data_IF_564071256803
#
_entry.id   IF_564071256803
#
_cell.length_a   1.000
_cell.length_b   1.000
_cell.length_c   1.000
_cell.angle_alpha   90.00
_cell.angle_beta   90.00
_cell.angle_gamma   90.00
#
_symmetry.space_group_name_H-M   'P 1'
#
loop_
_entity.id
_entity.type
_entity.pdbx_description
1 polymer ?
#
# COMPACT_ATOMS: atom_id res chain seq x y z
N UNK A 1 -20.41 -11.03 -12.52
CA UNK A 1 -20.07 -11.58 -11.46
C UNK A 1 -20.18 -13.10 -11.05
N UNK A 2 -19.57 -13.91 -11.46
CA UNK A 2 -18.38 -14.24 -11.05
C UNK A 2 -17.96 -15.41 -10.12
N UNK A 3 -18.29 -16.58 -10.68
CA UNK A 3 -18.00 -17.68 -10.39
C UNK A 3 -17.07 -17.69 -9.34
N UNK A 4 -15.68 -17.10 -9.65
CA UNK A 4 -14.79 -16.74 -8.79
C UNK A 4 -14.81 -16.15 -7.18
N UNK A 5 -16.22 -15.20 -7.15
CA UNK A 5 -16.74 -15.08 -5.79
C UNK A 5 -17.02 -16.49 -5.27
N UNK A 6 -17.73 -17.00 -5.67
CA UNK A 6 -18.54 -18.05 -5.17
C UNK A 6 -17.80 -18.94 -3.88
N UNK A 7 -16.59 -19.06 -5.50
CA UNK A 7 -15.27 -20.17 -5.01
C UNK A 7 -15.12 -19.80 -3.91
N UNK A 8 -14.72 -18.60 -3.85
CA UNK A 8 -13.85 -17.56 -2.61
C UNK A 8 -14.60 -17.47 -1.50
N UNK A 9 -15.85 -17.10 -1.64
CA UNK A 9 -16.96 -17.38 -0.85
C UNK A 9 -16.90 -18.97 0.16
N UNK A 10 -16.84 -20.04 -0.49
CA UNK A 10 -17.26 -21.58 -0.16
C UNK A 10 -15.46 -21.53 0.28
N UNK A 11 -14.09 -21.16 0.01
CA UNK A 11 -12.97 -21.16 0.84
C UNK A 11 -12.82 -20.72 1.89
N UNK A 12 -13.67 -19.43 2.01
CA UNK A 12 -13.64 -18.41 3.40
C UNK A 12 -14.08 -19.23 4.50
N UNK A 13 -14.89 -19.85 4.23
CA UNK A 13 -16.17 -20.91 4.70
C UNK A 13 -15.52 -21.93 5.75
N UNK A 14 -14.69 -22.61 4.61
CA UNK A 14 -13.58 -24.08 5.06
C UNK A 14 -12.86 -23.82 6.25
N UNK A 15 -12.21 -22.49 5.50
CA UNK A 15 -11.55 -21.82 6.86
C UNK A 15 -11.78 -21.15 8.39
N UNK A 16 -12.88 -20.71 8.46
CA UNK A 16 -13.72 -20.32 9.43
C UNK A 16 -13.70 -21.66 10.31
N UNK A 17 -14.07 -22.85 9.86
CA UNK A 17 -14.60 -23.52 10.54
C UNK A 17 -13.37 -24.38 11.15
N UNK A 18 -12.04 -24.41 10.35
CA UNK A 18 -10.77 -24.85 11.06
C UNK A 18 -10.31 -23.77 11.81
N UNK A 19 -10.21 -22.85 12.27
CA UNK A 19 -9.76 -22.70 13.51
C UNK A 19 -8.57 -22.13 13.42
N UNK A 20 -8.04 -21.77 12.32
CA UNK A 20 -6.14 -21.13 11.74
C UNK A 20 -6.59 -19.22 11.90
N UNK A 21 -5.39 -19.05 12.83
CA UNK A 21 -5.09 -17.74 13.05
C UNK A 21 -4.53 -17.04 11.11
N UNK A 22 -4.83 -15.72 11.18
CA UNK A 22 -4.60 -14.99 9.90
C UNK A 22 -3.02 -15.30 9.76
N UNK A 23 -1.97 -14.94 10.65
CA UNK A 23 -0.62 -15.30 10.95
C UNK A 23 -0.27 -16.56 10.24
N UNK A 24 -1.04 -18.12 9.84
CA UNK A 24 -0.83 -18.49 9.23
C UNK A 24 -1.55 -18.87 8.30
N UNK A 25 -2.41 -18.23 7.46
CA UNK A 25 -3.01 -18.40 6.47
C UNK A 25 -2.27 -17.60 5.16
N UNK A 26 -1.22 -16.58 5.64
CA UNK A 26 0.06 -15.85 4.42
C UNK A 26 0.72 -16.64 4.34
N UNK A 27 1.15 -17.42 5.44
CA UNK A 27 2.41 -18.78 4.57
C UNK A 27 1.88 -19.90 4.38
N UNK A 28 0.03 -20.41 4.28
CA UNK A 28 -0.11 -21.60 3.89
C UNK A 28 -0.51 -20.66 2.25
N UNK A 29 -0.80 -19.43 2.16
CA UNK A 29 -1.46 -19.19 0.97
C UNK A 29 -0.21 -18.72 -0.15
N UNK A 30 0.76 -18.25 0.74
CA UNK A 30 2.23 -18.39 -0.21
C UNK A 30 2.84 -19.67 -0.64
N UNK A 31 2.90 -20.40 0.20
CA UNK A 31 2.90 -22.24 0.03
C UNK A 31 2.23 -22.88 -1.03
N UNK A 32 0.89 -22.46 -1.40
CA UNK A 32 -0.20 -22.88 -2.11
C UNK A 32 0.14 -22.27 -2.95
N UNK A 33 0.17 -20.86 -3.85
CA UNK A 33 0.61 -20.44 -4.60
C UNK A 33 1.91 -20.91 -5.13
N UNK A 34 2.77 -20.85 -4.61
CA UNK A 34 4.05 -21.58 -5.06
C UNK A 34 3.89 -22.81 -5.23
N UNK A 35 3.16 -23.85 -4.70
CA UNK A 35 3.10 -25.59 -4.90
C UNK A 35 2.29 -25.06 -6.51
N UNK A 36 1.61 -24.19 -6.25
CA UNK A 36 0.05 -24.29 -7.96
C UNK A 36 1.14 -23.78 -8.73
N UNK A 37 1.78 -22.71 -8.80
CA UNK A 37 3.05 -22.44 -9.87
C UNK A 37 4.28 -23.33 -10.24
N UNK A 38 4.83 -24.11 -9.08
CA UNK A 38 5.61 -25.14 -9.64
C UNK A 38 4.79 -26.44 -10.01
N UNK A 39 3.76 -26.91 -10.04
CA UNK A 39 2.87 -27.96 -10.11
C UNK A 39 2.20 -27.84 -11.55
N UNK A 40 1.90 -26.61 -12.35
CA UNK A 40 1.66 -25.90 -13.04
C UNK A 40 2.73 -26.11 -14.69
N UNK A 41 4.09 -25.96 -14.36
CA UNK A 41 5.20 -25.34 -14.73
C UNK A 41 6.29 -27.09 -15.22
N UNK A 42 5.65 -27.98 -14.22
CA UNK A 42 6.42 -29.14 -14.34
C UNK A 42 5.92 -30.23 -14.84
N UNK A 43 5.49 -30.16 -16.18
CA UNK A 43 5.64 -31.28 -17.60
C UNK A 43 4.87 -30.87 -18.65
N UNK A 44 5.15 -30.58 -19.62
CA UNK A 44 4.63 -30.95 -20.98
C UNK A 44 4.91 -32.71 -20.67
N UNK A 45 3.97 -33.28 -20.85
CA UNK A 45 3.82 -35.23 -21.29
C UNK A 45 4.56 -35.12 -22.53
N UNK A 46 5.77 -35.82 -22.43
CA UNK A 46 6.61 -36.28 -23.89
C UNK A 46 5.82 -37.15 -24.60
N UNK A 47 5.51 -35.87 -26.03
CA UNK A 47 5.16 -36.33 -26.98
C UNK A 47 6.53 -35.78 -28.07
N UNK A 48 7.68 -37.08 -28.49
CA UNK A 48 8.06 -36.28 -29.30
C UNK A 48 8.20 -36.06 -29.94
N UNK A 49 8.97 -34.77 -30.42
CA UNK A 49 9.46 -34.42 -31.62
C UNK A 49 10.21 -33.23 -31.45
N UNK A 50 11.39 -33.12 -31.79
CA UNK A 50 12.52 -32.60 -31.74
C UNK A 50 12.32 -31.62 -33.39
N UNK A 51 12.04 -29.90 -32.60
CA UNK A 51 12.76 -29.09 -33.60
C UNK A 51 13.18 -27.99 -33.19
N UNK A 52 14.44 -27.30 -33.58
CA UNK A 52 15.47 -26.83 -33.08
C UNK A 52 14.33 -25.07 -33.05
N UNK A 53 13.26 -24.86 -33.40
CA UNK A 53 12.54 -23.52 -33.73
C UNK A 53 12.01 -23.72 -32.14
N UNK A 54 11.51 -24.56 -31.63
CA UNK A 54 10.69 -24.85 -30.26
C UNK A 54 11.43 -25.05 -29.09
N UNK A 55 12.86 -25.00 -29.13
CA UNK A 55 13.88 -25.11 -28.27
C UNK A 55 14.30 -23.76 -27.71
N UNK A 56 14.40 -23.05 -29.36
CA UNK A 56 14.82 -21.38 -29.33
C UNK A 56 13.67 -20.43 -28.75
N UNK A 57 12.41 -20.82 -29.01
CA UNK A 57 11.32 -20.34 -28.33
C UNK A 57 11.14 -20.36 -26.72
N UNK A 58 11.30 -21.90 -26.65
CA UNK A 58 11.17 -22.25 -24.88
C UNK A 58 12.25 -20.96 -24.53
N UNK A 59 13.71 -21.01 -24.86
CA UNK A 59 14.91 -20.18 -24.49
C UNK A 59 14.42 -18.85 -24.13
N UNK A 60 13.87 -18.49 -25.40
CA UNK A 60 13.53 -17.02 -25.47
C UNK A 60 12.08 -16.53 -24.36
N UNK A 61 11.24 -17.36 -24.05
CA UNK A 61 10.91 -17.43 -23.55
C UNK A 61 10.44 -16.73 -21.76
N UNK A 62 12.39 -17.94 -21.68
CA UNK A 62 12.47 -18.24 -19.97
C UNK A 62 13.57 -17.31 -20.07
N UNK A 63 14.09 -16.31 -21.13
CA UNK A 63 15.02 -15.50 -21.11
C UNK A 63 14.17 -13.82 -20.54
N UNK A 64 13.16 -14.14 -21.21
CA UNK A 64 11.87 -13.08 -21.05
C UNK A 64 11.38 -13.12 -19.71
N UNK A 65 11.27 -14.04 -19.21
CA UNK A 65 10.16 -14.26 -17.55
C UNK A 65 11.68 -14.11 -16.62
N UNK A 66 12.87 -14.43 -16.55
CA UNK A 66 13.97 -14.52 -16.07
C UNK A 66 14.45 -12.96 -16.19
N UNK A 67 14.03 -12.18 -16.99
CA UNK A 67 14.35 -10.37 -17.33
C UNK A 67 13.30 -9.99 -16.53
N UNK A 68 11.95 -10.11 -16.19
CA UNK A 68 10.52 -9.59 -16.05
C UNK A 68 11.12 -10.29 -14.04
N UNK A 69 11.48 -10.98 -13.98
CA UNK A 69 11.75 -11.58 -12.22
C UNK A 69 13.03 -10.52 -12.14
N UNK A 70 14.02 -10.23 -12.58
CA UNK A 70 15.22 -9.57 -12.18
C UNK A 70 14.35 -8.06 -12.29
N UNK A 71 13.95 -7.63 -13.17
CA UNK A 71 13.10 -5.87 -12.49
C UNK A 71 11.70 -6.02 -11.62
N UNK A 72 12.05 -7.11 -10.80
CA UNK A 72 11.14 -7.04 -9.48
C UNK A 72 12.50 -7.10 -8.28
N UNK A 73 13.35 -6.21 -8.25
CA UNK A 73 14.07 -5.76 -7.13
C UNK A 73 12.92 -5.55 -5.96
N UNK A 74 12.77 -6.38 -4.49
CA UNK A 74 12.34 -6.28 -3.60
C UNK A 74 13.49 -5.03 -2.92
N UNK A 75 13.00 -3.48 -2.99
CA UNK A 75 13.42 -2.64 -2.30
C UNK A 75 12.88 -2.60 -0.80
N UNK A 76 13.84 -2.16 0.30
CA UNK A 76 13.53 -1.83 1.70
C UNK A 76 13.71 -0.44 1.68
N UNK A 77 12.14 0.10 1.97
CA UNK A 77 12.64 2.05 2.04
C UNK A 77 12.30 2.00 3.73
N UNK A 78 13.26 3.21 3.90
CA UNK A 78 12.61 3.52 5.81
C UNK A 78 11.47 4.35 5.98
N UNK A 79 11.11 4.61 4.84
CA UNK A 79 9.41 5.23 5.13
C UNK A 79 8.88 4.98 3.69
N UNK A 80 7.16 4.80 4.05
CA UNK A 80 6.67 4.43 2.34
C UNK A 80 6.73 5.93 1.66
N UNK A 81 7.16 7.03 2.09
CA UNK A 81 6.91 8.13 1.24
C UNK A 81 8.12 7.71 0.16
N UNK A 82 9.41 7.16 0.22
CA UNK A 82 10.72 7.09 0.12
C UNK A 82 10.45 6.00 -1.36
N UNK A 83 9.33 5.01 -0.89
CA UNK A 83 8.77 4.07 -1.72
C UNK A 83 8.17 4.73 -3.05
N UNK A 84 7.43 5.63 -2.91
CA UNK A 84 6.59 6.01 -3.37
C UNK A 84 6.38 7.55 -4.23
N UNK A 85 7.52 8.42 -4.01
CA UNK A 85 7.76 9.48 -4.31
C UNK A 85 8.95 9.15 -5.67
N UNK A 86 8.88 10.24 -6.68
CA UNK A 86 9.62 10.50 -7.44
C UNK A 86 11.18 11.00 -7.37
N UNK A 87 11.09 11.83 -6.25
CA UNK A 87 12.41 12.22 -5.84
C UNK A 87 12.59 12.38 -4.59
N UNK A 88 13.29 12.48 -3.85
CA UNK A 88 13.64 12.91 -2.37
C UNK A 88 12.58 13.77 -1.32
N UNK A 89 13.29 14.65 -2.27
CA UNK A 89 12.80 16.34 -2.20
C UNK A 89 11.15 16.53 -1.96
N UNK A 90 10.29 15.34 -2.79
CA UNK A 90 8.87 15.15 -2.71
C UNK A 90 8.87 14.39 -1.78
N UNK A 91 9.29 12.89 -1.23
CA UNK A 91 9.14 12.18 -0.54
C UNK A 91 9.19 13.31 0.82
N UNK A 92 10.38 13.72 1.53
CA UNK A 92 10.40 15.05 2.39
C UNK A 92 9.55 15.97 2.19
N UNK A 93 8.72 16.33 1.52
CA UNK A 93 7.73 17.07 1.38
C UNK A 93 6.60 16.26 1.73
N UNK A 94 5.88 15.27 1.27
CA UNK A 94 5.60 14.38 1.77
C UNK A 94 5.40 13.85 3.36
N UNK A 95 6.50 13.56 3.91
CA UNK A 95 7.12 13.32 4.90
C UNK A 95 6.49 14.53 6.31
N UNK A 96 6.58 15.59 5.78
CA UNK A 96 6.49 17.13 6.62
C UNK A 96 4.84 17.33 6.78
N UNK A 97 4.21 16.86 5.56
CA UNK A 97 2.70 17.13 5.30
C UNK A 97 1.83 16.38 6.45
N UNK A 98 2.57 14.90 6.59
CA UNK A 98 2.11 14.14 7.00
C UNK A 98 2.26 14.30 8.61
N UNK A 99 3.36 14.53 9.05
CA UNK A 99 3.71 14.63 10.31
C UNK A 99 2.84 16.29 10.81
N UNK A 100 2.77 17.58 10.15
CA UNK A 100 1.94 18.33 10.49
C UNK A 100 0.02 18.14 10.65
N UNK A 101 0.07 17.67 9.41
CA UNK A 101 -1.14 16.92 9.74
C UNK A 101 -1.73 15.80 10.85
N UNK A 102 -0.81 15.29 11.31
CA UNK A 102 -1.21 14.47 12.38
C UNK A 102 -0.93 15.48 13.72
N UNK A 103 -0.18 16.11 13.88
CA UNK A 103 0.16 17.16 14.91
C UNK A 103 -1.15 18.11 15.26
N UNK A 104 -1.81 18.19 13.81
CA UNK A 104 -3.84 19.31 14.30
C UNK A 104 -4.29 18.04 14.49
N UNK A 105 -4.83 16.52 13.77
CA UNK A 105 -5.54 16.03 14.15
C UNK A 105 -5.64 15.37 16.04
N UNK A 106 -4.40 15.28 16.07
CA UNK A 106 -3.79 15.19 17.28
C UNK A 106 -4.76 16.45 18.38
N UNK A 107 -4.10 17.83 18.42
CA UNK A 107 -4.30 18.74 19.05
C UNK A 107 -6.25 18.83 18.82
N UNK A 108 -6.86 18.77 17.70
CA UNK A 108 -8.32 18.17 17.56
C UNK A 108 -8.66 17.14 18.42
N UNK A 109 -8.10 16.06 18.64
CA UNK A 109 -8.89 15.16 19.54
C UNK A 109 -8.65 15.72 21.03
N UNK A 110 -7.59 15.62 21.22
CA UNK A 110 -6.84 16.26 22.59
C UNK A 110 -8.58 17.36 23.47
N UNK A 111 -8.97 18.31 22.60
CA UNK A 111 -9.65 19.44 23.15
C UNK A 111 -11.02 19.06 22.77
N UNK A 112 -11.41 17.63 22.32
CA UNK A 112 -12.25 17.39 22.00
C UNK A 112 -13.20 18.09 20.46
N UNK A 113 -12.84 18.85 19.98
CA UNK A 113 -13.40 19.63 18.93
C UNK A 113 -14.00 18.43 18.22
N UNK A 114 -15.71 19.29 17.56
CA UNK A 114 -16.19 18.79 16.78
C UNK A 114 -15.43 19.59 15.43
N UNK A 115 -16.18 18.84 14.15
CA UNK A 115 -14.92 19.33 13.13
C UNK A 115 -15.19 21.08 12.80
N UNK A 116 -16.92 21.45 13.35
CA UNK A 116 -17.40 22.79 13.49
C UNK A 116 -16.26 23.82 13.99
N UNK A 117 -16.21 23.30 15.59
CA UNK A 117 -15.25 24.15 16.62
C UNK A 117 -14.18 24.25 15.94
N UNK A 118 -13.30 23.09 15.74
CA UNK A 118 -12.15 23.26 14.83
C UNK A 118 -11.80 24.40 13.86
N UNK A 119 -13.11 24.43 12.89
CA UNK A 119 -12.99 25.13 11.76
C UNK A 119 -12.84 26.72 12.40
N UNK A 120 -13.49 26.90 13.31
CA UNK A 120 -13.07 28.54 13.50
C UNK A 120 -12.20 28.82 14.86
N UNK A 121 -11.72 27.55 15.35
CA UNK A 121 -10.32 27.97 15.88
C UNK A 121 -8.80 27.60 14.72
N UNK A 122 -9.32 26.96 13.97
CA UNK A 122 -8.32 27.14 13.02
C UNK A 122 -8.07 27.74 11.91
N UNK A 123 -9.30 28.73 11.59
CA UNK A 123 -9.28 29.90 10.83
C UNK A 123 -9.81 29.44 9.16
N UNK A 124 -10.79 28.08 9.10
CA UNK A 124 -10.72 27.72 7.86
C UNK A 124 -12.29 27.02 7.89
N UNK A 125 -12.89 26.18 6.64
CA UNK A 125 -13.87 26.10 6.67
C UNK A 125 -14.18 24.65 7.54
N UNK A 126 -15.57 24.14 7.73
CA UNK A 126 -15.75 23.12 8.10
C UNK A 126 -15.18 21.65 6.95
N UNK A 127 -15.44 21.49 6.06
CA UNK A 127 -15.09 20.92 4.78
C UNK A 127 -13.69 20.63 4.56
N UNK A 128 -13.18 22.08 4.80
CA UNK A 128 -11.70 21.75 5.16
C UNK A 128 -11.07 20.91 6.23
N UNK A 129 -12.00 21.03 7.80
CA UNK A 129 -11.37 19.94 8.66
C UNK A 129 -11.68 18.47 8.04
N UNK A 130 -13.07 18.60 7.60
CA UNK A 130 -13.49 16.51 7.16
C UNK A 130 -12.00 16.33 6.78
N UNK A 131 -11.49 17.67 5.15
CA UNK A 131 -10.23 16.46 4.59
C UNK A 131 -9.06 16.59 4.95
N UNK A 132 -8.78 17.31 6.25
CA UNK A 132 -7.66 17.51 6.96
C UNK A 132 -7.74 16.09 7.99
N UNK A 133 -9.18 15.69 8.40
CA UNK A 133 -9.51 14.38 9.47
C UNK A 133 -9.09 13.32 8.41
N UNK A 134 -9.58 13.08 7.06
CA UNK A 134 -9.33 12.10 6.07
C UNK A 134 -8.25 11.71 5.60
N UNK A 135 -7.52 12.84 5.80
CA UNK A 135 -5.73 12.23 5.62
C UNK A 135 -5.85 12.76 4.06
N UNK A 136 -6.76 13.65 3.27
CA UNK A 136 -6.37 14.37 1.96
C UNK A 136 -5.00 15.14 1.75
N UNK A 137 -4.08 14.35 2.11
CA UNK A 137 -3.00 15.24 2.24
C UNK A 137 -2.14 16.18 1.03
N UNK A 138 -2.93 15.62 -0.27
CA UNK A 138 -2.37 16.24 -1.55
C UNK A 138 -3.03 17.50 -1.22
N UNK A 139 -4.37 18.19 -0.98
CA UNK A 139 -5.00 19.13 -0.52
C UNK A 139 -4.17 20.21 -0.19
N UNK A 140 -3.46 19.75 0.87
CA UNK A 140 -2.41 20.58 2.00
C UNK A 140 -1.12 21.06 1.62
N UNK A 141 -0.62 22.16 1.20
CA UNK A 141 0.87 22.89 1.06
C UNK A 141 1.52 22.99 2.60
N UNK A 142 2.35 22.63 2.70
CA UNK A 142 3.14 22.94 4.02
C UNK A 142 2.69 24.24 4.82
N UNK A 143 2.56 25.69 3.90
CA UNK A 143 2.45 26.77 4.26
C UNK A 143 0.89 26.68 4.97
N UNK A 144 -0.12 26.14 4.28
CA UNK A 144 -1.33 26.06 4.64
C UNK A 144 -1.54 25.52 6.12
N UNK A 145 -0.67 24.12 6.40
CA UNK A 145 -0.86 23.75 7.50
C UNK A 145 -0.08 24.47 8.47
N UNK A 146 1.00 25.30 8.36
CA UNK A 146 2.16 26.15 9.15
C UNK A 146 0.94 27.21 9.34
N UNK A 147 -0.18 27.78 8.81
CA UNK A 147 -0.22 28.86 9.05
C UNK A 147 -2.22 28.15 10.51
N UNK A 148 -2.34 27.06 9.48
CA UNK A 148 -3.32 26.08 10.63
C UNK A 148 -2.81 25.98 12.06
N UNK A 149 -1.51 25.65 12.34
CA UNK A 149 -0.85 25.58 13.31
C UNK A 149 -0.52 26.23 14.30
N UNK A 150 -0.35 27.57 13.82
CA UNK A 150 0.28 29.17 14.43
C UNK A 150 -1.50 29.53 14.81
N UNK A 151 -2.26 29.15 14.35
CA UNK A 151 -4.19 29.01 14.49
C UNK A 151 -4.45 28.74 16.05
N UNK A 152 -3.56 27.04 16.00
CA UNK A 152 -3.69 26.21 17.00
C UNK A 152 -2.95 26.31 18.25
N UNK A 153 -1.65 27.54 18.30
CA UNK A 153 -0.83 27.61 18.77
C UNK A 153 0.30 26.28 18.74
N UNK A 154 0.06 25.56 18.22
CA UNK A 154 1.29 24.29 18.17
C UNK A 154 2.17 24.37 17.08
N UNK A 155 3.55 24.40 17.38
CA UNK A 155 4.49 24.41 17.21
C UNK A 155 5.90 23.01 16.93
N UNK A 156 6.19 23.36 16.07
CA UNK A 156 6.78 22.09 15.55
C UNK A 156 8.63 22.78 16.72
N UNK A 157 8.49 21.76 17.07
CA UNK A 157 9.90 21.83 18.27
C UNK A 157 11.16 20.66 17.75
N UNK A 158 12.27 21.18 16.76
CA UNK A 158 13.32 20.72 16.96
C UNK A 158 14.07 19.71 17.89
N UNK A 159 13.71 18.70 18.48
CA UNK A 159 14.71 18.16 19.33
C UNK A 159 16.12 17.76 19.28
#
# INVERSE_FOLDING_TARGET
MSTKLNEMLGFAKELEEAGISNGDLTKKLETKIQTRNLSTALLPKEKKTTNKQDAELTRKRFKTLNTRTEIMKMQTFENVWDAISDTPEQAENMKIRAQLMNMLNEWIAKREFTQAEAARMLGVTQPRISELARGKIQLFSVDKLIAMMAHAGVYIRHR
#
